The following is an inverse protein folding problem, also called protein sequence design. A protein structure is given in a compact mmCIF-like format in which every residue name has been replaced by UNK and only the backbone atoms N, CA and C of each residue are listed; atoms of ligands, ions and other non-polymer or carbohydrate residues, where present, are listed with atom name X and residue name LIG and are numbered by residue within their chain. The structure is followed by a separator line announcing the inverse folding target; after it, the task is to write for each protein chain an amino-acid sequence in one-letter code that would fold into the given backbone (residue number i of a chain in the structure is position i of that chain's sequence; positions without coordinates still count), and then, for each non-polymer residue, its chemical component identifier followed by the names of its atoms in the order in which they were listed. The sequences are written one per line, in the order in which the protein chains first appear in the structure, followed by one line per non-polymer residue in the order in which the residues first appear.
data_IF_563624626272
#
_entry.id   IF_563624626272
#
_cell.length_a   1.000
_cell.length_b   1.000
_cell.length_c   1.000
_cell.angle_alpha   90.00
_cell.angle_beta   90.00
_cell.angle_gamma   90.00
#
_symmetry.space_group_name_H-M   'P 1'
#
loop_
_entity.id
_entity.type
_entity.pdbx_description
1 polymer ?
#
# COMPACT_ATOMS: atom_id res chain seq x y z
N UNK A 1 13.05 -19.95 3.19
CA UNK A 1 12.87 -18.71 2.23
C UNK A 1 13.61 -19.10 0.62
N UNK A 2 14.22 -19.32 0.86
CA UNK A 2 15.10 -19.67 -0.77
C UNK A 2 14.24 -20.37 -2.04
N UNK A 3 14.00 -21.65 -1.34
CA UNK A 3 13.05 -22.25 -2.01
C UNK A 3 11.57 -21.89 -2.52
N UNK A 4 11.19 -21.15 -1.44
CA UNK A 4 9.93 -20.10 -1.34
C UNK A 4 9.41 -19.21 -2.38
N UNK A 5 10.27 -18.60 -2.43
CA UNK A 5 10.60 -17.56 -3.83
C UNK A 5 10.77 -17.91 -4.83
N UNK A 6 11.43 -19.29 -5.33
CA UNK A 6 11.93 -19.72 -6.45
C UNK A 6 10.23 -20.27 -6.70
N UNK A 7 9.75 -21.06 -5.95
CA UNK A 7 8.51 -21.96 -5.95
C UNK A 7 7.26 -20.97 -6.21
N UNK A 8 7.34 -19.47 -5.58
CA UNK A 8 6.31 -18.25 -6.60
C UNK A 8 6.74 -18.00 -7.99
N UNK A 9 8.14 -17.65 -8.16
CA UNK A 9 8.42 -16.89 -9.19
C UNK A 9 8.39 -18.49 -10.57
N UNK A 10 8.45 -19.21 -10.04
CA UNK A 10 8.01 -20.29 -11.20
C UNK A 10 6.39 -20.37 -11.44
N UNK A 11 5.39 -20.47 -10.30
CA UNK A 11 4.06 -20.74 -10.53
C UNK A 11 3.44 -19.72 -11.22
N UNK A 12 4.43 -18.13 -10.81
CA UNK A 12 3.83 -16.79 -11.70
C UNK A 12 3.92 -16.44 -13.22
N UNK A 13 5.06 -18.11 -13.69
CA UNK A 13 5.77 -17.90 -15.20
C UNK A 13 4.50 -18.34 -15.69
N UNK A 14 3.36 -19.47 -15.37
CA UNK A 14 2.83 -20.35 -15.93
C UNK A 14 1.24 -19.03 -15.91
N UNK A 15 0.70 -19.68 -17.14
CA UNK A 15 -0.54 -19.45 -17.73
C UNK A 15 -2.03 -20.67 -16.23
N UNK A 16 -2.81 -19.27 -16.07
CA UNK A 16 -3.98 -19.87 -14.84
C UNK A 16 -3.75 -20.55 -13.55
N UNK A 17 -2.84 -19.86 -12.92
CA UNK A 17 -1.90 -20.08 -11.48
C UNK A 17 -2.30 -18.40 -11.18
N UNK A 18 -3.06 -18.55 -9.87
CA UNK A 18 -2.91 -17.73 -8.85
C UNK A 18 -2.20 -16.28 -8.85
N UNK A 19 -1.35 -16.80 -9.05
CA UNK A 19 0.52 -15.99 -8.74
C UNK A 19 0.72 -15.25 -9.73
N UNK A 20 0.15 -15.59 -11.15
CA UNK A 20 0.26 -15.28 -12.19
C UNK A 20 -0.99 -14.28 -12.28
N UNK A 21 -2.49 -14.52 -11.88
CA UNK A 21 -3.09 -13.89 -11.80
C UNK A 21 -3.10 -12.88 -10.91
N UNK A 22 -2.75 -13.02 -9.89
CA UNK A 22 -2.41 -11.46 -8.98
C UNK A 22 -1.39 -11.03 -9.71
N UNK A 23 -0.08 -11.26 -10.42
CA UNK A 23 0.89 -10.61 -11.06
C UNK A 23 0.02 -9.35 -11.70
N UNK A 24 -0.72 -10.05 -13.13
CA UNK A 24 -1.83 -9.51 -13.85
C UNK A 24 -2.19 -8.04 -13.60
N UNK A 25 -3.36 -8.45 -12.67
CA UNK A 25 -4.06 -7.51 -11.68
C UNK A 25 -3.37 -5.96 -11.18
N UNK A 26 -1.68 -6.62 -11.01
CA UNK A 26 -1.00 -5.53 -10.10
C UNK A 26 -0.13 -4.65 -11.46
N UNK A 27 0.10 -5.71 -12.27
CA UNK A 27 1.60 -4.85 -13.63
C UNK A 27 0.88 -4.27 -14.21
N UNK A 28 -0.68 -4.88 -14.99
CA UNK A 28 -0.84 -4.86 -16.06
C UNK A 28 -0.64 -5.01 -17.69
N UNK A 29 -1.46 -5.88 -18.23
CA UNK A 29 -0.98 -6.60 -19.41
C UNK A 29 -0.35 -8.02 -19.09
N UNK A 30 -1.31 -9.24 -19.24
CA UNK A 30 -0.75 -10.26 -19.41
C UNK A 30 0.55 -10.27 -21.00
N UNK A 31 1.15 -10.90 -20.89
CA UNK A 31 1.98 -11.71 -21.74
C UNK A 31 1.38 -13.15 -22.17
N UNK A 32 1.00 -13.44 -23.52
CA UNK A 32 0.51 -14.48 -23.88
C UNK A 32 1.28 -16.19 -23.79
N UNK A 33 0.73 -16.76 -23.03
CA UNK A 33 1.64 -18.00 -22.81
C UNK A 33 2.63 -18.17 -21.59
N UNK A 34 3.63 -18.90 -21.29
CA UNK A 34 4.52 -19.38 -20.42
C UNK A 34 5.24 -18.08 -20.48
N UNK A 35 5.89 -17.51 -19.14
CA UNK A 35 7.17 -16.09 -19.06
C UNK A 35 8.22 -16.96 -18.87
N UNK A 36 9.68 -16.42 -19.15
CA UNK A 36 10.69 -16.41 -19.25
C UNK A 36 10.69 -16.34 -17.54
N UNK A 37 11.81 -17.17 -17.00
CA UNK A 37 12.16 -16.77 -15.61
C UNK A 37 12.37 -15.45 -15.61
N UNK A 38 13.03 -14.26 -16.59
CA UNK A 38 13.59 -12.82 -16.45
C UNK A 38 12.69 -12.35 -16.62
N UNK A 39 11.32 -12.52 -17.42
CA UNK A 39 10.30 -12.14 -17.45
C UNK A 39 9.15 -11.87 -16.19
N UNK A 40 9.57 -12.77 -15.45
CA UNK A 40 8.86 -13.37 -14.58
C UNK A 40 9.19 -12.76 -13.27
N UNK A 41 10.24 -12.37 -12.91
CA UNK A 41 11.35 -11.82 -11.96
C UNK A 41 11.30 -10.48 -12.03
N UNK A 42 10.99 -9.96 -13.85
CA UNK A 42 11.07 -8.37 -13.84
C UNK A 42 9.34 -7.74 -13.04
N UNK A 43 8.38 -8.93 -13.81
CA UNK A 43 7.27 -8.47 -13.05
C UNK A 43 6.96 -8.49 -11.89
N UNK A 44 7.42 -9.87 -10.98
CA UNK A 44 7.42 -9.25 -9.62
C UNK A 44 8.32 -8.19 -8.73
N UNK A 45 9.71 -7.94 -9.36
CA UNK A 45 9.80 -6.65 -8.93
C UNK A 45 9.39 -5.32 -9.51
N UNK A 46 8.74 -5.07 -9.99
CA UNK A 46 7.87 -4.24 -10.59
C UNK A 46 6.53 -4.27 -10.01
N UNK A 47 5.83 -5.13 -9.51
CA UNK A 47 4.97 -5.48 -8.72
C UNK A 47 4.97 -5.15 -7.23
N UNK A 48 6.40 -5.39 -7.02
CA UNK A 48 6.96 -4.98 -5.48
C UNK A 48 6.86 -3.64 -5.11
N UNK A 49 7.34 -2.87 -6.42
CA UNK A 49 7.66 -1.49 -6.48
C UNK A 49 6.36 -0.99 -6.08
N UNK A 50 5.37 -1.06 -6.49
CA UNK A 50 3.86 -0.64 -6.91
C UNK A 50 3.10 -0.71 -5.41
N UNK A 51 3.04 -2.05 -4.72
CA UNK A 51 3.00 -2.60 -3.58
C UNK A 51 3.22 -1.50 -2.61
N UNK A 52 4.82 -1.02 -2.68
CA UNK A 52 5.59 -0.49 -1.84
C UNK A 52 5.18 1.04 -1.52
N UNK A 53 4.83 1.62 -3.03
CA UNK A 53 4.36 3.13 -3.10
C UNK A 53 3.27 2.94 -2.81
N UNK A 54 2.34 2.34 -2.86
CA UNK A 54 0.79 2.32 -2.63
C UNK A 54 0.93 2.03 -0.64
N UNK A 55 1.99 1.52 -0.25
CA UNK A 55 2.10 1.50 1.12
C UNK A 55 2.37 3.08 1.66
N UNK A 56 3.25 3.49 0.74
CA UNK A 56 3.93 4.87 1.36
C UNK A 56 2.75 5.73 1.11
N UNK A 57 1.76 6.11 0.23
CA UNK A 57 1.06 7.00 -0.15
C UNK A 57 -0.10 6.77 1.34
N UNK A 58 -0.41 5.21 1.29
CA UNK A 58 -1.19 5.00 2.19
C UNK A 58 -1.20 5.60 4.21
N UNK A 59 0.36 5.34 3.91
CA UNK A 59 1.11 5.74 5.34
C UNK A 59 1.28 7.27 5.68
N UNK A 60 1.23 7.95 4.12
CA UNK A 60 1.32 9.41 4.30
C UNK A 60 0.18 10.29 4.24
N UNK A 61 -1.74 9.67 3.90
CA UNK A 61 -2.38 9.72 3.96
C UNK A 61 -2.55 9.57 5.77
N UNK A 62 -2.55 8.53 6.31
CA UNK A 62 -2.62 8.20 7.56
C UNK A 62 -2.20 9.20 8.92
N UNK A 63 -0.80 9.77 8.04
CA UNK A 63 0.09 10.25 9.17
C UNK A 63 -1.10 11.96 8.72
N UNK A 64 -1.37 12.54 7.52
CA UNK A 64 -2.15 13.63 7.55
C UNK A 64 -3.45 13.58 8.48
N UNK A 65 -4.52 12.51 8.30
CA UNK A 65 -5.42 12.33 9.05
C UNK A 65 -5.40 12.36 10.42
N UNK A 66 -3.86 11.61 10.65
CA UNK A 66 -3.46 12.07 12.56
C UNK A 66 -3.47 13.52 12.60
N UNK A 67 -2.45 14.00 11.96
CA UNK A 67 -2.54 15.91 12.23
C UNK A 67 -3.38 16.54 12.06
N UNK A 68 -4.43 16.37 11.86
CA UNK A 68 -5.58 17.23 11.05
C UNK A 68 -6.47 16.97 12.49
N UNK A 69 -6.39 15.60 13.12
CA UNK A 69 -6.77 15.10 14.11
C UNK A 69 -6.94 16.17 15.51
N UNK A 70 -5.07 15.91 15.55
CA UNK A 70 -4.76 16.72 16.92
C UNK A 70 -4.86 18.16 16.81
N UNK A 71 -4.90 19.09 15.78
CA UNK A 71 -4.99 20.32 15.07
C UNK A 71 -6.71 20.87 15.87
N UNK A 72 -7.54 19.63 15.51
CA UNK A 72 -8.76 19.64 15.53
C UNK A 72 -9.06 19.35 17.32
N UNK A 73 -8.20 18.77 18.23
CA UNK A 73 -8.32 18.41 19.58
C UNK A 73 -7.84 19.89 20.12
N UNK A 74 -6.78 20.58 19.65
CA UNK A 74 -6.31 21.79 20.12
C UNK A 74 -7.52 22.89 19.74
N UNK A 75 -7.91 22.89 18.99
CA UNK A 75 -9.37 24.40 19.17
C UNK A 75 -10.19 23.70 19.49
N UNK A 76 -11.05 22.54 20.02
CA UNK A 76 -11.91 21.95 21.08
C UNK A 76 -11.45 22.31 22.35
N UNK A 77 -10.33 22.18 22.74
CA UNK A 77 -9.80 22.55 24.12
C UNK A 77 -9.42 23.91 24.21
N UNK A 78 -9.44 24.62 23.43
CA UNK A 78 -9.04 26.48 23.43
C UNK A 78 -10.18 26.75 23.45
N UNK A 79 -11.39 26.39 23.07
CA UNK A 79 -12.68 27.17 22.42
C UNK A 79 -13.44 26.77 23.94
N UNK A 80 -12.85 25.51 24.65
CA UNK A 80 -13.99 25.46 25.88
C UNK A 80 -13.24 25.64 27.27
N UNK A 81 -11.79 26.16 27.14
CA UNK A 81 -11.09 26.94 27.79
C UNK A 81 -11.19 28.60 27.93
N UNK A 82 -11.88 29.07 26.88
CA UNK A 82 -12.56 30.69 26.81
C UNK A 82 -14.18 30.73 27.03
N UNK A 83 -14.99 29.40 27.23
CA UNK A 83 -16.00 28.95 27.75
C UNK A 83 -16.17 29.21 29.45
N UNK A 84 -15.53 28.51 29.77
CA UNK A 84 -14.59 28.20 31.26
C UNK A 84 -14.87 29.63 31.88
N UNK A 85 -13.69 30.34 31.07
CA UNK A 85 -13.37 31.61 31.63
C UNK A 85 -14.23 32.62 31.70
N UNK A 86 -15.09 33.03 30.91
CA UNK A 86 -16.13 33.84 30.31
C UNK A 86 -17.46 33.47 31.54
N UNK A 87 -17.74 32.38 31.57
CA UNK A 87 -18.52 31.99 33.28
C UNK A 87 -18.31 32.56 34.69
N UNK A 88 -17.00 33.01 34.61
CA UNK A 88 -16.75 33.11 35.71
C UNK A 88 -16.05 34.47 36.23
N UNK A 89 -16.42 35.49 35.62
CA UNK A 89 -16.36 36.77 35.24
C UNK A 89 -17.83 37.46 35.88
#
# INVERSE_FOLDING_TARGET
MEHETERFAEAARHPGTAERTALVEIVGTPAEGTLSMSAALTALVKAGRQAAADQMLADSYAAMAAERTDEDRAARAAMRGRVSRRGRE
#
